data_IF_375054141849
#
_entry.id   IF_375054141849
#
_cell.length_a   1.000
_cell.length_b   1.000
_cell.length_c   1.000
_cell.angle_alpha   90.00
_cell.angle_beta   90.00
_cell.angle_gamma   90.00
#
_symmetry.space_group_name_H-M   'P 1'
#
loop_
_entity.id
_entity.type
_entity.pdbx_description
1 polymer ?
#
# COMPACT_ATOMS: atom_id res chain seq x y z
N UNK A 1 -6.19 13.11 26.57
CA UNK A 1 -5.62 12.09 26.46
C UNK A 1 -5.72 11.15 26.47
N UNK A 2 -5.64 10.67 27.53
CA UNK A 2 -5.90 9.46 28.19
C UNK A 2 -6.98 8.34 27.52
N UNK A 3 -8.56 9.05 28.07
CA UNK A 3 -9.54 8.35 26.89
C UNK A 3 -9.12 7.70 25.51
N UNK A 4 -8.78 8.93 24.69
CA UNK A 4 -8.67 8.31 23.15
C UNK A 4 -7.27 7.51 23.04
N UNK A 5 -6.68 7.12 24.33
CA UNK A 5 -5.66 6.49 24.12
C UNK A 5 -6.15 4.75 24.71
N UNK A 6 -6.86 4.43 25.45
CA UNK A 6 -7.25 3.62 25.93
C UNK A 6 -8.70 3.23 25.86
N UNK A 7 -9.57 3.95 25.18
CA UNK A 7 -10.67 3.79 24.73
C UNK A 7 -11.58 3.29 23.54
N UNK A 8 -11.71 2.66 22.48
CA UNK A 8 -11.57 2.32 20.86
C UNK A 8 -12.53 2.93 20.23
N UNK A 9 -13.76 3.22 21.20
CA UNK A 9 -15.01 3.93 20.55
C UNK A 9 -14.44 5.88 20.42
N UNK A 10 -13.51 6.11 21.44
CA UNK A 10 -13.09 7.20 21.29
C UNK A 10 -12.43 7.99 20.15
N UNK A 11 -11.69 7.05 19.41
CA UNK A 11 -11.09 7.31 18.53
C UNK A 11 -12.27 7.75 17.24
N UNK A 12 -13.33 7.86 17.17
CA UNK A 12 -14.21 8.02 16.63
C UNK A 12 -13.88 9.70 17.04
N UNK A 13 -13.63 10.14 17.61
CA UNK A 13 -13.73 11.69 18.35
C UNK A 13 -12.37 12.92 17.81
N UNK A 14 -11.56 12.11 16.86
CA UNK A 14 -9.98 12.67 16.74
C UNK A 14 -10.63 13.31 15.87
N UNK A 15 -11.07 13.78 14.81
CA UNK A 15 -11.91 14.40 13.93
C UNK A 15 -13.50 14.73 14.44
N UNK A 16 -13.30 16.13 14.46
CA UNK A 16 -14.82 16.96 14.43
C UNK A 16 -15.55 16.26 13.11
N UNK A 17 -14.95 16.05 11.56
CA UNK A 17 -15.85 15.81 10.92
C UNK A 17 -16.25 14.52 10.54
N UNK A 18 -16.37 14.01 11.55
CA UNK A 18 -16.50 12.36 11.22
C UNK A 18 -17.84 12.35 12.16
N UNK A 19 -18.36 13.45 13.34
CA UNK A 19 -19.27 13.54 13.52
C UNK A 19 -20.53 14.48 12.76
N UNK A 20 -19.94 15.32 11.97
CA UNK A 20 -20.48 16.00 10.67
C UNK A 20 -21.66 15.11 9.98
N UNK A 21 -20.69 13.20 9.65
CA UNK A 21 -21.89 12.96 8.90
C UNK A 21 -22.81 12.16 9.91
N UNK A 22 -22.73 12.17 11.18
CA UNK A 22 -23.33 11.39 11.75
C UNK A 22 -24.39 12.30 12.03
N UNK A 23 -24.58 14.04 12.31
CA UNK A 23 -25.03 15.15 12.96
C UNK A 23 -26.03 15.14 11.29
N UNK A 24 -25.01 15.60 10.10
CA UNK A 24 -25.86 15.22 8.93
C UNK A 24 -27.05 14.44 9.10
N UNK A 25 -26.84 13.32 8.99
CA UNK A 25 -27.79 12.00 8.81
C UNK A 25 -29.08 12.35 9.69
N UNK A 26 -28.94 12.65 10.93
CA UNK A 26 -29.21 12.83 12.09
C UNK A 26 -30.48 14.03 12.31
N UNK A 27 -29.70 14.50 11.47
CA UNK A 27 -30.46 16.13 10.95
C UNK A 27 -31.30 16.19 10.24
N UNK A 28 -31.28 15.62 8.91
CA UNK A 28 -32.07 15.04 7.63
C UNK A 28 -33.27 14.59 8.22
N UNK A 29 -33.18 13.12 9.33
CA UNK A 29 -34.04 12.52 9.49
C UNK A 29 -35.00 13.22 10.56
N UNK A 30 -34.60 13.77 11.16
CA UNK A 30 -35.61 15.00 12.51
C UNK A 30 -35.81 15.69 11.26
N UNK A 31 -35.22 16.48 10.60
CA UNK A 31 -35.66 17.76 9.32
C UNK A 31 -37.25 16.95 8.90
N UNK A 32 -36.72 15.83 8.48
CA UNK A 32 -37.79 15.30 7.24
C UNK A 32 -38.99 14.34 8.08
N UNK A 33 -38.56 14.18 9.07
CA UNK A 33 -39.75 13.87 10.22
C UNK A 33 -40.85 15.00 10.80
N UNK A 34 -40.26 15.98 11.27
CA UNK A 34 -40.53 17.36 11.36
C UNK A 34 -41.48 17.92 10.53
N UNK A 35 -40.83 17.75 9.62
CA UNK A 35 -41.45 18.47 8.05
C UNK A 35 -42.59 17.75 7.27
N UNK A 36 -42.57 16.23 7.63
CA UNK A 36 -43.92 15.83 7.49
C UNK A 36 -45.19 15.86 8.10
N UNK A 37 -44.71 15.75 9.53
CA UNK A 37 -45.75 16.31 10.64
C UNK A 37 -46.33 17.62 10.89
N UNK A 38 -45.80 18.62 9.84
CA UNK A 38 -46.04 20.05 10.10
C UNK A 38 -47.41 20.28 9.40
N UNK A 39 -48.33 20.97 10.22
CA UNK A 39 -49.35 20.91 10.05
C UNK A 39 -49.66 22.35 9.13
N UNK A 40 -49.50 23.15 9.06
CA UNK A 40 -49.18 24.57 9.19
C UNK A 40 -49.05 24.76 7.28
N UNK A 41 -50.03 25.80 7.35
CA UNK A 41 -50.28 26.32 6.18
C UNK A 41 -49.07 27.08 5.34
N UNK A 42 -48.23 27.57 6.13
CA UNK A 42 -46.86 27.69 5.31
C UNK A 42 -45.90 27.30 5.58
N UNK A 43 -45.65 25.70 5.65
CA UNK A 43 -44.99 24.80 5.34
C UNK A 43 -43.98 24.93 4.25
N UNK A 44 -44.59 25.34 3.25
CA UNK A 44 -44.00 25.58 1.64
C UNK A 44 -43.27 26.27 1.68
N UNK A 45 -43.51 27.49 2.18
CA UNK A 45 -42.97 28.91 2.17
C UNK A 45 -41.42 28.81 3.64
N UNK A 46 -41.37 27.72 4.04
CA UNK A 46 -40.52 27.83 5.28
C UNK A 46 -39.61 27.15 4.43
N UNK A 47 -40.30 26.00 3.53
CA UNK A 47 -38.88 24.65 3.40
C UNK A 47 -38.39 25.45 2.51
N UNK A 48 -39.08 26.61 1.19
CA UNK A 48 -38.20 27.16 0.43
C UNK A 48 -37.05 28.40 0.92
N UNK A 49 -37.15 28.78 2.15
CA UNK A 49 -36.69 29.54 3.04
C UNK A 49 -35.75 29.14 3.57
N UNK A 50 -35.39 27.73 4.23
CA UNK A 50 -34.53 26.61 4.43
C UNK A 50 -33.51 26.75 3.46
N UNK A 51 -34.02 25.98 2.04
CA UNK A 51 -33.28 25.38 0.79
C UNK A 51 -33.37 26.99 0.18
N UNK A 52 -33.09 27.65 0.12
CA UNK A 52 -32.62 28.97 0.40
C UNK A 52 -31.10 29.43 0.87
N UNK A 53 -31.60 29.77 2.33
CA UNK A 53 -30.62 29.77 3.06
C UNK A 53 -29.49 28.60 3.10
N UNK A 54 -29.57 27.12 3.02
CA UNK A 54 -28.65 26.12 2.42
C UNK A 54 -27.69 26.79 1.39
N UNK A 55 -28.71 26.97 0.38
CA UNK A 55 -28.00 27.46 -0.86
C UNK A 55 -27.21 28.25 -0.75
N UNK A 56 -27.31 30.03 0.02
CA UNK A 56 -26.98 31.02 0.35
C UNK A 56 -25.71 30.94 1.38
N UNK A 57 -25.87 30.05 2.57
CA UNK A 57 -24.75 29.54 3.41
C UNK A 57 -23.72 29.07 2.91
N UNK A 58 -24.01 27.83 1.71
CA UNK A 58 -22.80 27.40 1.16
C UNK A 58 -22.33 27.94 -0.30
N UNK A 59 -21.90 29.15 0.18
CA UNK A 59 -21.18 29.86 -0.62
C UNK A 59 -20.19 29.15 -1.81
N UNK A 60 -19.77 27.84 -0.89
CA UNK A 60 -18.85 26.84 -2.01
C UNK A 60 -19.63 26.86 -3.62
N UNK A 61 -21.10 26.74 -3.98
CA UNK A 61 -21.89 26.12 -4.59
C UNK A 61 -21.61 27.41 -6.12
N UNK A 62 -21.57 28.45 -5.77
CA UNK A 62 -21.29 29.56 -6.34
C UNK A 62 -20.02 29.93 -6.38
N UNK A 63 -19.51 30.08 -5.69
CA UNK A 63 -18.00 30.73 -5.92
C UNK A 63 -17.06 29.40 -6.97
N UNK A 64 -17.41 28.22 -6.60
CA UNK A 64 -16.26 26.74 -7.11
C UNK A 64 -15.51 27.00 -6.43
N UNK A 65 -15.31 27.34 -4.93
CA UNK A 65 -13.85 27.29 -4.39
C UNK A 65 -14.47 26.16 -2.91
N UNK A 66 -14.12 24.94 -3.17
CA UNK A 66 -14.29 23.85 -2.69
C UNK A 66 -13.75 24.12 -1.29
N UNK A 67 -13.25 24.44 -1.18
CA UNK A 67 -12.38 24.48 0.23
C UNK A 67 -10.79 24.48 -0.32
N UNK A 68 -9.94 24.79 -1.22
CA UNK A 68 -8.57 24.90 -1.57
C UNK A 68 -8.54 25.05 -3.24
N UNK A 69 -8.06 26.02 -4.00
CA UNK A 69 -7.71 26.08 -4.96
C UNK A 69 -6.64 25.40 -5.41
N UNK A 70 -6.55 23.76 -6.21
CA UNK A 70 -5.26 23.39 -6.70
C UNK A 70 -4.69 23.87 -7.82
N UNK A 71 -3.32 24.45 -7.69
CA UNK A 71 -2.65 25.02 -9.00
C UNK A 71 -2.83 23.76 -9.34
N UNK A 72 -2.50 24.08 -10.62
CA UNK A 72 -1.90 23.13 -12.32
C UNK A 72 -0.13 23.16 -12.01
N UNK A 73 0.34 22.40 -11.08
CA UNK A 73 1.37 22.34 -11.66
C UNK A 73 1.76 21.60 -12.76
N UNK A 74 3.10 21.87 -13.84
CA UNK A 74 3.27 21.13 -14.73
C UNK A 74 4.82 19.95 -14.27
N UNK A 75 4.44 18.82 -13.62
CA UNK A 75 5.37 18.02 -13.58
C UNK A 75 6.80 17.99 -14.88
N UNK A 76 8.03 18.18 -13.85
CA UNK A 76 9.34 17.78 -14.47
C UNK A 76 9.18 16.91 -15.47
N UNK A 77 9.76 16.71 -16.47
CA UNK A 77 9.75 15.80 -17.94
C UNK A 77 10.98 14.68 -17.12
N UNK A 78 11.99 14.94 -16.03
CA UNK A 78 12.75 14.58 -15.75
C UNK A 78 12.28 13.27 -14.31
N UNK A 79 11.28 13.68 -14.20
CA UNK A 79 10.36 12.75 -13.09
C UNK A 79 9.40 11.38 -14.14
N UNK A 80 9.19 11.93 -15.26
CA UNK A 80 8.41 11.18 -16.44
C UNK A 80 9.67 10.31 -16.94
N UNK A 81 10.57 11.03 -17.44
CA UNK A 81 11.85 9.86 -18.20
C UNK A 81 12.36 8.44 -17.45
N UNK A 82 12.60 9.54 -15.98
CA UNK A 82 12.54 7.98 -15.16
C UNK A 82 12.48 7.11 -14.90
N UNK A 83 10.96 7.37 -14.76
CA UNK A 83 9.67 6.34 -14.25
C UNK A 83 9.77 4.93 -15.81
N UNK A 84 9.31 6.25 -16.68
CA UNK A 84 9.33 5.03 -18.18
C UNK A 84 11.16 4.65 -18.58
N UNK A 85 11.76 5.20 -18.28
CA UNK A 85 13.69 4.57 -18.68
C UNK A 85 13.98 3.60 -17.49
N UNK A 86 13.29 3.48 -16.47
CA UNK A 86 13.64 2.69 -15.50
C UNK A 86 12.99 2.02 -14.47
N UNK A 87 11.83 2.53 -14.29
CA UNK A 87 11.31 2.17 -13.30
C UNK A 87 10.08 1.29 -14.02
N UNK A 88 9.35 1.73 -15.22
CA UNK A 88 8.17 0.92 -16.11
C UNK A 88 8.92 -0.16 -16.67
N UNK A 89 10.02 0.19 -17.32
CA UNK A 89 10.56 -0.96 -18.11
C UNK A 89 11.20 -2.46 -17.23
N UNK A 90 11.59 -2.16 -16.15
CA UNK A 90 12.02 -2.93 -15.05
C UNK A 90 10.75 -3.92 -14.55
N UNK A 91 10.78 -5.63 -14.94
CA UNK A 91 9.71 -6.49 -14.55
C UNK A 91 9.90 -6.90 -12.87
N UNK A 92 11.12 -6.68 -12.27
CA UNK A 92 11.47 -7.20 -11.06
C UNK A 92 11.13 -6.38 -10.25
N UNK A 93 10.76 -6.98 -8.99
CA UNK A 93 10.25 -6.42 -7.68
C UNK A 93 11.10 -6.36 -6.94
N UNK A 94 10.76 -4.87 -6.41
CA UNK A 94 11.72 -3.85 -6.06
C UNK A 94 10.66 -2.71 -5.43
N UNK A 95 11.35 -2.05 -5.09
CA UNK A 95 11.14 -0.61 -3.88
C UNK A 95 12.08 0.97 -4.17
N UNK A 96 11.64 1.53 -4.20
CA UNK A 96 12.03 2.88 -4.77
C UNK A 96 12.31 3.91 -3.24
N UNK A 97 13.70 3.96 -2.63
CA UNK A 97 13.87 4.71 -1.77
C UNK A 97 13.97 6.22 -2.10
N UNK A 98 13.25 6.94 -1.64
CA UNK A 98 14.09 8.74 -1.34
C UNK A 98 14.28 9.90 -0.50
N UNK A 99 15.10 9.99 -0.53
CA UNK A 99 15.48 11.38 0.26
C UNK A 99 15.96 12.68 -0.27
N UNK A 100 16.42 13.25 0.51
CA UNK A 100 16.07 13.51 2.05
C UNK A 100 14.67 13.32 2.25
N UNK A 101 14.47 12.42 3.73
CA UNK A 101 13.01 12.40 4.34
C UNK A 101 12.59 13.82 4.68
N UNK A 102 11.06 14.31 4.85
CA UNK A 102 10.67 15.43 4.98
C UNK A 102 8.95 15.38 5.26
N UNK A 103 8.79 16.39 6.18
CA UNK A 103 7.83 15.98 6.74
C UNK A 103 6.10 15.69 6.37
N UNK A 104 6.70 16.92 4.96
CA UNK A 104 5.18 17.18 4.00
C UNK A 104 6.15 17.35 2.33
N UNK A 105 5.80 16.29 1.90
CA UNK A 105 6.24 16.01 0.32
C UNK A 105 5.67 17.80 -0.48
N UNK A 106 6.50 18.43 -0.74
CA UNK A 106 6.58 19.66 -1.58
C UNK A 106 7.83 19.95 -2.14
N UNK A 107 7.51 20.57 -3.64
CA UNK A 107 8.48 20.63 -4.50
C UNK A 107 8.53 22.03 -4.79
N UNK A 108 9.84 22.71 -5.41
CA UNK A 108 9.94 23.52 -5.76
C UNK A 108 9.32 24.36 -7.22
N UNK A 109 9.02 23.13 -8.03
CA UNK A 109 8.19 23.41 -9.10
C UNK A 109 7.06 23.04 -9.15
N UNK A 110 6.24 23.23 -7.93
CA UNK A 110 5.22 23.46 -7.22
C UNK A 110 5.02 24.94 -6.70
N UNK A 111 5.99 25.77 -6.61
CA UNK A 111 5.52 26.97 -6.09
C UNK A 111 6.55 28.05 -7.15
N UNK A 112 6.64 27.55 -8.43
CA UNK A 112 7.15 28.48 -9.79
C UNK A 112 6.03 29.51 -10.41
N UNK A 113 4.84 29.51 -9.21
CA UNK A 113 4.14 30.54 -10.15
C UNK A 113 3.69 31.48 -9.07
N UNK A 114 4.17 32.78 -9.13
CA UNK A 114 4.46 33.61 -7.67
C UNK A 114 2.86 34.12 -6.87
N UNK A 115 2.10 33.26 -8.05
CA UNK A 115 0.09 33.36 -7.19
C UNK A 115 0.41 31.82 -5.91
N UNK A 116 1.27 30.66 -6.44
CA UNK A 116 1.37 29.80 -5.42
C UNK A 116 2.31 30.01 -3.76
N UNK A 117 3.19 30.76 -4.21
CA UNK A 117 4.13 31.56 -3.36
C UNK A 117 3.07 32.34 -1.87
N UNK A 118 1.90 32.57 -2.03
CA UNK A 118 1.27 33.56 -1.10
C UNK A 118 0.79 32.64 -0.28
N UNK A 119 1.11 31.32 -0.06
CA UNK A 119 0.22 30.20 0.98
C UNK A 119 -0.93 29.95 0.86
N UNK A 120 -1.54 30.85 0.03
CA UNK A 120 -3.32 30.57 -0.58
C UNK A 120 -3.46 30.06 -1.08
N UNK A 121 -2.95 28.59 -1.48
CA UNK A 121 -2.73 27.27 -2.16
C UNK A 121 -2.78 26.11 -1.66
N UNK A 122 -3.81 24.71 -1.29
CA UNK A 122 -3.70 23.78 -0.86
C UNK A 122 -2.32 22.62 -1.74
N UNK A 123 -1.63 22.38 -0.66
CA UNK A 123 -0.46 21.79 -1.23
C UNK A 123 -0.78 19.84 -1.11
N UNK A 124 -1.31 19.92 -2.13
CA UNK A 124 -1.65 18.87 -2.80
C UNK A 124 -0.65 17.79 -3.42
N UNK A 125 0.39 18.23 -3.86
CA UNK A 125 1.70 16.84 -3.66
C UNK A 125 1.77 16.27 -2.61
N UNK A 126 1.28 15.64 -1.74
CA UNK A 126 1.34 15.04 -0.76
C UNK A 126 1.48 13.91 -0.98
N UNK A 127 1.59 13.05 -1.98
CA UNK A 127 1.37 11.90 -2.57
C UNK A 127 2.26 11.48 -4.48
N UNK A 128 2.94 12.73 -4.59
CA UNK A 128 3.35 12.86 -5.54
C UNK A 128 4.47 11.53 -5.91
N UNK A 129 4.97 11.00 -4.60
CA UNK A 129 6.11 10.08 -4.91
C UNK A 129 5.11 8.56 -5.05
N UNK A 130 4.35 8.57 -4.23
CA UNK A 130 3.26 7.18 -4.40
C UNK A 130 2.77 7.12 -5.16
N UNK A 131 1.87 8.24 -5.73
CA UNK A 131 1.25 8.07 -7.39
C UNK A 131 1.46 7.95 -8.42
N UNK A 132 2.24 8.66 -8.54
CA UNK A 132 3.08 8.75 -9.76
C UNK A 132 4.32 7.42 -10.21
N UNK A 133 5.42 6.90 -9.52
CA UNK A 133 6.22 6.05 -9.42
C UNK A 133 5.57 4.56 -9.98
N UNK A 134 5.88 4.10 -10.72
CA UNK A 134 5.17 2.92 -11.05
C UNK A 134 5.81 1.69 -9.87
N UNK A 135 7.07 1.82 -9.14
CA UNK A 135 6.65 0.69 -8.12
C UNK A 135 6.68 1.54 -6.82
N UNK A 136 6.47 0.50 -5.85
CA UNK A 136 6.35 1.40 -4.49
C UNK A 136 7.79 2.47 -4.01
N UNK A 137 7.69 3.12 -3.38
CA UNK A 137 8.04 3.98 -2.54
C UNK A 137 8.25 3.61 -0.65
N UNK A 138 9.59 3.79 -0.26
CA UNK A 138 9.95 4.08 0.83
C UNK A 138 10.52 4.84 1.12
N UNK A 139 9.36 5.73 1.97
CA UNK A 139 9.79 6.94 2.48
C UNK A 139 8.89 7.36 4.08
N UNK A 140 9.13 8.35 4.59
CA UNK A 140 8.51 8.61 5.82
C UNK A 140 7.80 9.68 5.70
N UNK A 141 6.42 10.73 6.20
CA UNK A 141 5.79 11.70 6.44
C UNK A 141 5.21 11.71 7.83
N UNK A 142 4.80 12.68 8.16
CA UNK A 142 4.47 12.89 9.57
C UNK A 142 3.09 12.06 9.96
N UNK A 143 2.25 11.99 8.93
CA UNK A 143 0.59 11.20 8.62
C UNK A 143 1.17 10.07 9.25
N UNK A 144 2.11 9.38 8.89
CA UNK A 144 2.38 7.92 8.77
C UNK A 144 3.70 7.85 9.51
N UNK A 145 3.56 8.10 10.93
CA UNK A 145 4.19 7.84 12.24
C UNK A 145 4.77 6.05 12.06
N UNK A 146 5.38 5.87 11.08
CA UNK A 146 6.19 4.63 11.39
C UNK A 146 6.77 4.43 12.93
N UNK A 147 7.23 5.93 13.33
CA UNK A 147 8.47 6.48 14.27
C UNK A 147 8.38 5.93 15.42
N UNK A 148 7.45 5.32 16.25
CA UNK A 148 7.55 5.40 17.47
C UNK A 148 7.53 3.51 18.09
N UNK A 149 7.77 2.87 17.10
CA UNK A 149 7.93 1.32 17.57
C UNK A 149 8.61 0.84 17.65
N UNK A 150 9.96 0.60 16.20
CA UNK A 150 10.82 0.18 15.91
C UNK A 150 12.06 1.05 15.82
N UNK A 151 13.26 0.68 16.33
CA UNK A 151 14.91 1.28 16.83
C UNK A 151 15.57 1.53 15.28
N UNK A 152 15.27 0.59 14.29
CA UNK A 152 15.78 0.79 12.56
C UNK A 152 14.95 1.87 12.43
N UNK A 153 13.75 1.78 11.97
CA UNK A 153 13.44 2.94 11.89
C UNK A 153 13.37 4.46 12.70
N UNK A 154 13.50 4.38 13.53
CA UNK A 154 13.75 5.74 14.28
C UNK A 154 14.74 6.66 14.01
N UNK A 155 15.80 5.27 13.24
CA UNK A 155 16.91 6.19 12.90
C UNK A 155 16.76 6.53 11.13
N UNK A 156 16.68 5.70 10.65
CA UNK A 156 15.92 5.56 8.95
C UNK A 156 15.43 6.85 8.50
N UNK A 157 14.57 6.69 9.36
CA UNK A 157 13.69 7.87 8.88
C UNK A 157 13.41 9.27 9.77
N UNK A 158 14.22 9.96 10.33
CA UNK A 158 15.04 10.85 10.77
C UNK A 158 15.19 12.21 10.07
N UNK A 159 14.23 13.35 9.74
CA UNK A 159 14.40 14.22 8.96
C UNK A 159 14.99 15.57 8.91
N UNK A 160 15.70 15.94 8.19
CA UNK A 160 16.45 17.29 7.95
C UNK A 160 17.95 17.06 8.60
N UNK A 161 18.30 17.90 9.42
CA UNK A 161 19.67 17.87 10.34
C UNK A 161 19.52 16.68 11.28
N UNK A 162 18.79 15.81 11.67
CA UNK A 162 19.02 14.76 12.75
C UNK A 162 19.34 13.79 11.83
N UNK A 163 19.01 13.75 10.85
CA UNK A 163 19.55 12.27 9.94
C UNK A 163 20.81 12.10 9.59
N UNK A 164 20.86 11.03 9.98
CA UNK A 164 22.35 10.57 10.05
C UNK A 164 22.29 9.25 9.19
N UNK A 165 23.21 9.04 8.44
CA UNK A 165 23.89 7.16 7.51
C UNK A 165 24.12 6.56 8.91
N UNK A 166 23.00 5.08 9.30
CA UNK A 166 23.36 4.69 10.24
C UNK A 166 24.44 3.70 9.62
N UNK A 167 25.92 2.77 10.27
CA UNK A 167 26.78 2.12 10.38
C UNK A 167 26.39 1.12 9.54
N UNK A 168 24.79 0.11 8.98
CA UNK A 168 24.58 -0.74 8.71
C UNK A 168 23.40 0.12 7.42
N UNK A 169 23.56 1.07 7.42
CA UNK A 169 22.45 1.71 6.08
C UNK A 169 22.14 0.91 4.75
N UNK A 170 23.31 0.41 3.76
CA UNK A 170 22.97 -0.67 2.97
C UNK A 170 22.59 -1.67 3.47
N UNK A 171 22.99 -2.14 4.18
CA UNK A 171 22.43 -3.84 4.97
C UNK A 171 20.62 -3.33 5.12
N UNK A 172 20.03 -2.53 5.41
CA UNK A 172 19.14 -1.87 5.81
C UNK A 172 18.46 -1.69 4.31
N UNK A 173 19.06 -1.09 3.53
CA UNK A 173 18.35 -0.30 2.56
C UNK A 173 18.01 -2.21 1.47
N UNK A 174 19.14 -2.30 1.22
CA UNK A 174 19.75 -4.41 0.97
C UNK A 174 17.77 -5.31 1.40
N UNK A 175 17.74 -5.12 2.94
CA UNK A 175 16.93 -5.91 3.72
C UNK A 175 15.20 -5.19 3.42
N UNK A 176 15.53 -3.94 2.75
CA UNK A 176 14.14 -3.28 2.37
C UNK A 176 13.66 -3.36 1.04
N UNK A 177 14.37 -4.50 -0.14
CA UNK A 177 14.27 -4.57 -1.60
C UNK A 177 14.64 -3.41 -2.00
N UNK A 178 15.21 -2.40 -1.49
CA UNK A 178 15.32 -1.18 -2.52
C UNK A 178 16.24 -0.96 -3.55
N UNK A 179 16.06 -1.14 -4.78
CA UNK A 179 16.71 -0.90 -5.86
C UNK A 179 17.56 0.11 -6.45
N UNK A 180 16.66 1.38 -6.29
CA UNK A 180 16.82 2.62 -6.32
C UNK A 180 16.80 3.37 -5.55
N UNK A 181 17.77 4.66 -5.71
CA UNK A 181 17.48 5.85 -4.60
C UNK A 181 17.97 6.93 -5.17
N UNK A 182 16.14 7.52 -5.01
CA UNK A 182 16.10 9.13 -5.93
C UNK A 182 16.51 10.03 -4.37
N UNK A 183 17.40 10.23 -4.70
CA UNK A 183 17.88 11.71 -4.06
C UNK A 183 17.38 13.05 -4.57
N UNK A 184 16.14 13.69 -4.35
CA UNK A 184 15.64 14.79 -5.12
C UNK A 184 16.26 15.85 -4.34
N UNK A 185 16.52 16.81 -5.36
CA UNK A 185 17.02 18.08 -5.20
C UNK A 185 16.28 19.27 -5.25
N UNK A 186 14.82 19.15 -5.62
CA UNK A 186 13.85 19.86 -5.81
C UNK A 186 12.64 20.18 -5.06
N UNK A 187 13.39 19.48 -3.42
CA UNK A 187 12.45 19.35 -2.57
C UNK A 187 12.95 20.68 -1.23
N UNK A 188 11.23 21.25 -0.99
CA UNK A 188 11.49 22.62 -0.13
C UNK A 188 10.81 21.87 1.26
N UNK A 189 11.02 22.48 2.54
CA UNK A 189 10.51 21.85 3.72
C UNK A 189 9.75 23.31 4.03
N UNK A 190 8.40 22.97 3.83
CA UNK A 190 7.00 24.01 4.14
C UNK A 190 6.60 24.17 5.39
N UNK A 191 7.84 23.37 6.79
CA UNK A 191 7.74 23.81 8.22
C UNK A 191 8.68 24.55 8.59
N UNK A 192 10.06 24.99 8.00
CA UNK A 192 10.91 25.89 7.56
C UNK A 192 11.04 26.90 6.25
N UNK A 193 9.23 27.98 6.40
CA UNK A 193 9.84 28.89 5.36
C UNK A 193 9.69 28.34 4.46
N UNK A 194 10.02 27.16 4.04
CA UNK A 194 9.56 26.80 2.14
C UNK A 194 11.22 26.95 1.60
N UNK A 195 12.07 26.63 2.86
CA UNK A 195 13.67 26.87 2.21
C UNK A 195 13.88 25.39 1.59
N UNK A 196 14.21 25.67 0.67
CA UNK A 196 15.20 24.27 -0.20
C UNK A 196 16.05 22.90 0.51
N UNK A 197 15.64 21.81 0.36
CA UNK A 197 16.14 20.75 1.53
C UNK A 197 17.88 20.53 1.22
N UNK A 198 18.73 20.54 2.28
CA UNK A 198 19.85 20.74 1.62
C UNK A 198 20.34 18.63 0.90
N UNK A 199 20.55 18.65 -0.02
CA UNK A 199 21.18 17.52 -0.56
C UNK A 199 22.22 16.94 -0.60
N UNK A 200 23.49 17.87 -0.58
CA UNK A 200 24.92 17.66 -0.91
C UNK A 200 25.12 16.33 -0.18
N UNK A 201 25.02 16.48 1.42
CA UNK A 201 25.38 15.08 2.34
C UNK A 201 24.68 13.48 1.62
N UNK A 202 23.84 13.90 0.79
CA UNK A 202 23.67 12.47 1.09
C UNK A 202 23.81 11.77 -0.82
N UNK A 203 24.21 12.77 -1.87
CA UNK A 203 24.87 12.50 -2.76
C UNK A 203 26.12 12.26 -3.04
N UNK A 204 27.26 12.93 -1.37
CA UNK A 204 28.02 11.90 -1.15
C UNK A 204 28.49 11.16 -0.36
N UNK A 205 27.55 10.46 0.40
CA UNK A 205 27.73 9.36 0.90
C UNK A 205 27.46 8.65 -0.39
N UNK A 206 26.73 8.45 -1.42
CA UNK A 206 26.36 7.78 -2.33
C UNK A 206 27.61 7.90 -3.36
N UNK A 207 28.22 8.59 -3.95
CA UNK A 207 29.30 8.73 -4.35
C UNK A 207 30.80 7.71 -3.86
N UNK A 208 30.94 7.79 -2.46
CA UNK A 208 31.84 7.12 -1.72
C UNK A 208 31.56 6.02 -1.42
N UNK A 209 30.23 5.35 -1.92
CA UNK A 209 30.45 3.91 -1.76
C UNK A 209 29.74 3.36 -2.84
N UNK A 210 31.13 2.20 -3.43
CA UNK A 210 31.02 1.35 -4.51
C UNK A 210 29.88 0.57 -5.00
N UNK A 211 29.28 0.33 -3.72
CA UNK A 211 27.87 -0.75 -3.66
C UNK A 211 26.48 0.34 -4.59
N UNK A 212 26.81 1.44 -4.84
CA UNK A 212 25.86 1.85 -5.67
C UNK A 212 26.42 3.00 -6.58
N UNK A 213 25.53 3.08 -7.62
CA UNK A 213 25.59 3.26 -9.26
C UNK A 213 24.93 5.13 -9.48
N UNK A 214 26.12 6.06 -9.67
CA UNK A 214 25.05 6.88 -10.11
C UNK A 214 24.42 6.78 -11.65
N UNK A 215 22.92 6.41 -11.60
CA UNK A 215 22.28 6.42 -13.16
C UNK A 215 21.96 7.51 -13.55
N UNK A 216 21.74 8.39 -12.74
CA UNK A 216 20.92 9.89 -13.57
C UNK A 216 20.95 11.45 -13.00
N UNK A 217 21.88 11.90 -12.98
CA UNK A 217 21.89 13.22 -12.27
C UNK A 217 21.67 14.96 -13.21
N UNK A 218 20.82 15.22 -12.67
CA UNK A 218 19.55 16.14 -13.20
C UNK A 218 19.39 17.50 -12.58
N UNK A 219 18.68 18.43 -12.63
CA UNK A 219 18.18 19.81 -11.84
C UNK A 219 17.35 18.98 -10.57
N UNK A 220 16.77 17.66 -11.15
CA UNK A 220 15.33 17.84 -10.36
C UNK A 220 15.93 16.99 -8.93
N UNK A 221 16.62 15.91 -9.63
CA UNK A 221 17.12 14.82 -8.49
C UNK A 221 18.42 14.10 -9.24
N UNK A 222 18.88 12.86 -8.54
CA UNK A 222 20.50 12.41 -8.58
C UNK A 222 19.61 11.08 -8.47
N UNK A 223 19.91 10.16 -8.96
CA UNK A 223 19.27 8.41 -9.52
C UNK A 223 20.27 7.50 -8.82
N UNK A 224 20.39 6.69 -7.68
CA UNK A 224 21.63 5.79 -7.72
C UNK A 224 20.77 4.57 -7.90
N UNK A 225 21.55 3.47 -8.28
CA UNK A 225 21.30 2.04 -8.52
C UNK A 225 21.74 1.46 -7.34
N UNK A 226 21.13 0.66 -6.31
CA UNK A 226 22.04 -0.20 -5.40
C UNK A 226 21.79 -1.61 -6.21
N UNK A 227 23.16 -2.04 -5.93
CA UNK A 227 23.71 -3.76 -6.07
C UNK A 227 23.16 -4.66 -5.21
N UNK A 228 23.44 -4.36 -3.89
CA UNK A 228 23.14 -5.44 -3.53
C UNK A 228 21.56 -5.78 -3.01
N UNK A 229 20.69 -5.38 -3.60
CA UNK A 229 19.19 -5.78 -3.31
C UNK A 229 18.65 -6.74 -2.98
N UNK A 230 18.06 -7.23 -2.56
CA UNK A 230 17.44 -8.20 -2.41
C UNK A 230 16.16 -8.53 -2.91
N UNK A 231 15.90 -10.06 -3.53
CA UNK A 231 14.04 -9.99 -3.51
C UNK A 231 13.64 -10.50 -2.52
N UNK A 232 11.78 -9.75 -3.26
CA UNK A 232 11.07 -9.64 -2.09
C UNK A 232 10.75 -10.67 -1.47
N UNK A 233 11.02 -12.19 -1.61
CA UNK A 233 11.24 -13.41 -1.39
C UNK A 233 12.45 -13.70 -1.21
N UNK A 234 12.96 -14.32 -0.43
CA UNK A 234 14.71 -14.90 -0.05
C UNK A 234 14.29 -16.48 0.53
N UNK A 235 15.24 -17.03 -0.02
CA UNK A 235 15.20 -18.34 0.13
C UNK A 235 16.21 -19.16 -0.92
N UNK A 236 17.14 -20.22 -0.16
CA UNK A 236 18.17 -20.72 -1.15
C UNK A 236 17.27 -21.87 -2.57
N UNK A 237 17.98 -21.68 -3.56
CA UNK A 237 17.70 -22.69 -4.60
C UNK A 237 15.89 -22.24 -5.08
N UNK A 238 15.17 -21.20 -4.68
CA UNK A 238 13.96 -21.20 -4.62
C UNK A 238 13.77 -20.24 -5.97
N UNK A 239 12.64 -20.51 -7.04
CA UNK A 239 12.18 -19.73 -7.39
C UNK A 239 10.66 -19.02 -7.32
N UNK A 240 10.28 -17.67 -7.87
CA UNK A 240 9.03 -17.24 -7.16
C UNK A 240 8.45 -16.34 -8.12
N UNK A 241 6.79 -16.45 -8.20
CA UNK A 241 6.21 -15.71 -9.23
C UNK A 241 5.07 -15.08 -8.35
N UNK A 242 5.37 -13.45 -8.49
CA UNK A 242 4.28 -12.56 -7.93
C UNK A 242 2.95 -12.90 -9.13
N UNK A 243 1.89 -13.04 -8.64
CA UNK A 243 0.77 -13.33 -9.22
C UNK A 243 0.31 -12.14 -8.55
N UNK A 244 -0.10 -11.38 -7.85
CA UNK A 244 -0.77 -9.89 -7.74
C UNK A 244 0.25 -9.29 -6.32
N UNK A 245 -0.36 -8.69 -5.60
CA UNK A 245 0.36 -7.93 -4.18
C UNK A 245 -0.21 -8.74 -2.85
N UNK A 246 -1.08 -9.36 -3.20
CA UNK A 246 -1.61 -10.29 -2.14
C UNK A 246 -1.09 -11.99 -2.36
N UNK A 247 -0.47 -12.22 -3.52
CA UNK A 247 -0.20 -14.07 -3.65
C UNK A 247 0.79 -13.74 -4.48
N UNK A 248 1.73 -14.77 -4.29
CA UNK A 248 2.94 -15.37 -4.95
C UNK A 248 3.03 -16.86 -4.51
N UNK A 249 3.85 -17.75 -5.59
CA UNK A 249 3.77 -18.30 -5.30
C UNK A 249 5.11 -18.91 -5.95
N UNK A 250 5.54 -20.07 -5.22
CA UNK A 250 7.05 -20.45 -4.47
C UNK A 250 7.40 -21.94 -4.98
N UNK A 251 8.30 -21.79 -5.81
CA UNK A 251 8.95 -23.34 -5.99
C UNK A 251 10.21 -23.44 -5.24
N UNK A 252 10.45 -24.20 -4.56
CA UNK A 252 11.73 -24.86 -3.57
C UNK A 252 11.82 -26.01 -3.96
N UNK A 253 14.05 -25.91 -4.76
CA UNK A 253 13.93 -27.09 -4.90
C UNK A 253 15.07 -27.96 -4.31
N UNK A 254 15.35 -28.93 -4.11
CA UNK A 254 16.08 -29.88 -3.15
C UNK A 254 16.71 -29.26 -1.86
N UNK A 255 15.13 -29.11 -1.38
CA UNK A 255 15.24 -29.10 0.15
C UNK A 255 15.32 -29.88 0.94
N UNK A 256 16.49 -30.08 1.73
CA UNK A 256 17.15 -31.51 2.04
C UNK A 256 16.74 -30.87 3.81
N UNK A 257 17.58 -29.98 4.34
CA UNK A 257 17.13 -29.72 5.63
C UNK A 257 16.17 -28.06 6.26
N UNK A 258 15.98 -27.81 7.23
CA UNK A 258 15.56 -27.06 8.13
C UNK A 258 15.93 -25.99 7.19
N UNK A 259 15.02 -24.37 6.77
CA UNK A 259 16.16 -23.25 6.27
C UNK A 259 14.64 -22.07 6.24
N UNK A 260 15.05 -21.17 6.40
CA UNK A 260 14.78 -19.91 6.43
C UNK A 260 14.24 -18.99 5.39
N UNK A 261 12.91 -19.04 5.15
CA UNK A 261 12.53 -18.26 4.34
C UNK A 261 12.02 -16.53 4.97
N UNK A 262 12.58 -15.81 3.98
CA UNK A 262 12.23 -14.09 4.24
C UNK A 262 11.15 -13.45 3.26
N UNK A 263 10.02 -13.00 3.35
CA UNK A 263 9.46 -12.36 2.58
C UNK A 263 9.57 -10.57 3.12
N UNK A 264 10.06 -9.63 2.27
CA UNK A 264 10.70 -8.14 2.79
C UNK A 264 9.39 -7.82 2.33
N UNK A 265 8.00 -8.06 2.54
CA UNK A 265 6.82 -6.96 3.21
C UNK A 265 6.49 -6.95 4.65
N UNK A 266 5.77 -5.94 4.83
CA UNK A 266 5.34 -5.64 6.19
C UNK A 266 4.77 -6.55 6.85
N UNK A 267 5.24 -6.93 8.15
CA UNK A 267 5.02 -8.31 8.92
C UNK A 267 3.17 -8.04 9.54
N UNK A 268 2.90 -9.60 9.16
CA UNK A 268 1.32 -9.57 9.26
C UNK A 268 1.14 -10.91 9.38
N UNK A 269 0.35 -11.49 10.43
CA UNK A 269 0.07 -12.71 10.91
C UNK A 269 -1.07 -13.16 9.94
N UNK A 270 -1.43 -12.28 8.79
CA UNK A 270 -2.77 -12.73 7.85
C UNK A 270 -1.89 -13.79 6.63
N UNK A 271 -0.32 -12.94 6.09
CA UNK A 271 0.11 -14.05 5.35
C UNK A 271 0.54 -15.21 5.47
N UNK A 272 -0.15 -16.21 5.00
CA UNK A 272 -0.06 -17.55 5.30
C UNK A 272 0.70 -18.76 4.10
N UNK A 273 1.06 -19.52 4.40
CA UNK A 273 1.95 -20.65 3.70
C UNK A 273 0.73 -21.47 3.06
N UNK A 274 1.03 -22.26 2.25
CA UNK A 274 0.16 -23.41 1.99
C UNK A 274 0.68 -23.86 0.84
N UNK A 275 0.58 -25.66 0.78
CA UNK A 275 1.34 -26.21 0.21
C UNK A 275 0.62 -26.75 -0.92
N UNK A 276 0.77 -26.70 -1.95
CA UNK A 276 0.07 -26.98 -3.60
C UNK A 276 0.79 -28.27 -3.87
N UNK A 277 -0.18 -28.53 -4.75
CA UNK A 277 -0.10 -29.93 -5.95
C UNK A 277 1.39 -29.56 -6.81
N UNK A 278 2.53 -30.24 -7.12
CA UNK A 278 3.59 -30.44 -7.91
C UNK A 278 2.67 -30.59 -9.31
N UNK A 279 1.42 -30.59 -9.98
CA UNK A 279 0.71 -31.36 -11.17
C UNK A 279 1.10 -29.73 -11.55
N UNK A 280 0.74 -28.95 -11.15
CA UNK A 280 0.78 -27.33 -11.99
C UNK A 280 2.09 -27.10 -12.73
N UNK A 281 2.70 -27.56 -13.74
CA UNK A 281 3.83 -26.69 -14.33
C UNK A 281 3.60 -25.19 -14.91
N UNK A 282 3.22 -24.25 -14.29
CA UNK A 282 3.89 -23.34 -14.46
C UNK A 282 5.17 -23.03 -14.53
N UNK A 283 5.37 -22.54 -15.96
CA UNK A 283 7.30 -22.33 -16.08
C UNK A 283 7.43 -21.41 -15.71
N UNK A 284 8.49 -20.86 -14.75
CA UNK A 284 9.38 -20.03 -14.69
C UNK A 284 9.86 -19.18 -15.43
N UNK A 285 9.63 -18.81 -16.01
CA UNK A 285 10.33 -17.51 -17.05
C UNK A 285 11.04 -16.60 -16.52
N UNK A 286 12.28 -16.61 -16.14
CA UNK A 286 13.38 -15.68 -14.93
C UNK A 286 13.46 -14.42 -15.77
N UNK A 287 13.03 -13.62 -14.88
CA UNK A 287 13.41 -12.36 -15.46
C UNK A 287 14.67 -11.72 -14.60
N UNK A 288 15.17 -12.57 -13.45
CA UNK A 288 15.99 -11.96 -12.74
C UNK A 288 16.42 -13.35 -11.61
N UNK A 289 17.60 -13.62 -11.70
CA UNK A 289 18.43 -14.49 -10.63
C UNK A 289 19.47 -13.47 -9.74
N UNK A 290 19.47 -13.68 -8.15
CA UNK A 290 20.04 -13.68 -6.97
C UNK A 290 21.31 -14.26 -6.92
N UNK A 291 22.16 -14.05 -7.37
CA UNK A 291 23.26 -14.86 -6.93
C UNK A 291 23.62 -14.84 -5.33
N UNK A 292 23.28 -13.77 -4.90
CA UNK A 292 23.88 -13.92 -3.17
C UNK A 292 22.62 -14.75 -2.33
N UNK A 293 21.63 -14.82 -3.11
CA UNK A 293 20.67 -15.71 -2.00
C UNK A 293 20.02 -16.84 -2.70
N UNK A 294 20.72 -17.11 -4.30
CA UNK A 294 20.05 -18.37 -4.95
C UNK A 294 18.76 -18.30 -5.52
N UNK A 295 17.70 -17.11 -5.70
CA UNK A 295 17.32 -17.11 -5.74
C UNK A 295 16.53 -16.60 -7.02
N UNK A 296 15.80 -17.24 -8.26
CA UNK A 296 15.19 -16.54 -9.15
C UNK A 296 13.82 -16.14 -9.24
N UNK A 297 13.72 -14.76 -9.64
CA UNK A 297 12.41 -14.21 -9.78
C UNK A 297 11.59 -14.68 -11.28
N UNK A 298 10.82 -14.68 -11.12
CA UNK A 298 9.71 -14.99 -12.34
C UNK A 298 9.32 -14.30 -12.98
N UNK A 299 8.62 -14.08 -14.00
CA UNK A 299 7.61 -13.28 -14.45
C UNK A 299 6.26 -13.45 -13.94
N UNK A 300 5.89 -12.45 -13.66
CA UNK A 300 4.10 -12.16 -13.12
C UNK A 300 3.24 -12.69 -14.05
N UNK A 301 2.19 -13.54 -13.97
CA UNK A 301 1.22 -13.99 -14.89
C UNK A 301 0.23 -13.06 -14.58
N UNK A 302 -0.27 -12.47 -15.53
CA UNK A 302 -1.77 -11.78 -15.24
C UNK A 302 -2.87 -12.95 -14.69
N UNK A 303 -2.94 -12.79 -13.77
CA UNK A 303 -4.59 -13.60 -13.47
C UNK A 303 -5.72 -12.71 -13.60
N UNK A 304 -6.61 -13.36 -13.92
CA UNK A 304 -7.66 -12.75 -13.21
C UNK A 304 -8.54 -13.03 -12.02
N UNK A 305 -8.88 -12.92 -11.26
CA UNK A 305 -9.33 -12.99 -9.86
C UNK A 305 -9.76 -14.60 -9.95
N UNK A 306 -9.37 -15.49 -9.53
CA UNK A 306 -9.28 -16.71 -9.15
C UNK A 306 -10.73 -16.89 -8.35
N UNK A 307 -11.32 -17.93 -8.38
CA UNK A 307 -12.65 -18.40 -7.88
C UNK A 307 -11.53 -19.52 -6.43
N UNK A 308 -10.90 -19.56 -6.69
CA UNK A 308 -9.63 -20.40 -5.50
C UNK A 308 -9.27 -19.51 -4.79
N UNK A 309 -9.39 -17.94 -4.52
CA UNK A 309 -8.95 -17.14 -3.63
C UNK A 309 -9.91 -16.92 -2.80
N UNK A 310 -11.09 -17.69 -2.78
CA UNK A 310 -11.96 -17.93 -1.41
C UNK A 310 -11.91 -19.09 -0.68
N UNK A 311 -11.09 -20.64 -1.19
CA UNK A 311 -10.72 -21.96 -0.92
C UNK A 311 -9.43 -21.62 0.00
N UNK A 312 -8.95 -20.45 0.17
CA UNK A 312 -7.98 -19.94 1.31
C UNK A 312 -8.42 -20.11 2.43
N UNK A 313 -9.85 -19.59 2.61
CA UNK A 313 -10.46 -19.58 4.04
C UNK A 313 -10.87 -20.83 4.74
N UNK A 314 -10.64 -22.26 3.76
CA UNK A 314 -10.25 -23.27 4.02
C UNK A 314 -9.45 -24.48 3.96
N UNK A 315 -8.69 -24.03 3.35
CA UNK A 315 -7.34 -24.48 3.02
C UNK A 315 -6.86 -24.58 4.27
N UNK A 316 -5.56 -25.82 4.75
CA UNK A 316 -4.89 -25.78 5.61
C UNK A 316 -3.51 -25.32 5.79
N UNK A 317 -3.56 -23.47 6.47
CA UNK A 317 -1.59 -23.74 6.23
C UNK A 317 -0.98 -24.50 7.00
N UNK A 318 0.65 -24.20 6.80
CA UNK A 318 1.51 -24.61 7.06
C UNK A 318 2.93 -23.95 7.49
N UNK A 319 3.48 -24.11 8.38
CA UNK A 319 4.56 -23.28 9.44
C UNK A 319 4.01 -22.31 9.73
N UNK A 320 2.66 -22.32 10.12
CA UNK A 320 1.97 -20.57 11.53
C UNK A 320 2.65 -20.92 12.51
N UNK A 321 3.18 -22.06 13.15
CA UNK A 321 3.94 -22.04 14.18
C UNK A 321 5.35 -21.62 14.23
N UNK A 322 5.87 -21.60 12.79
CA UNK A 322 7.15 -20.91 13.11
C UNK A 322 7.36 -19.57 12.77
N UNK A 323 6.02 -18.72 11.85
CA UNK A 323 5.92 -17.39 11.32
C UNK A 323 6.33 -16.26 12.57
N UNK A 324 7.00 -15.04 12.13
CA UNK A 324 7.94 -14.48 12.93
C UNK A 324 8.21 -13.67 12.27
N UNK A 325 8.37 -12.16 13.07
CA UNK A 325 9.17 -10.63 13.00
C UNK A 325 10.60 -11.17 12.51
N UNK A 326 10.78 -10.88 11.28
CA UNK A 326 12.46 -11.19 10.44
C UNK A 326 12.53 -9.50 10.42
N UNK A 327 14.15 -8.99 10.21
CA UNK A 327 14.54 -7.78 10.30
C UNK A 327 13.55 -6.94 10.81
N UNK A 328 12.70 -6.90 11.96
CA UNK A 328 12.19 -5.99 12.96
C UNK A 328 11.06 -5.49 12.23
N UNK A 329 10.33 -5.77 10.80
CA UNK A 329 9.61 -5.42 9.98
C UNK A 329 8.41 -6.48 8.69
N UNK A 330 9.45 -7.17 8.55
CA UNK A 330 9.35 -8.53 7.46
C UNK A 330 8.56 -9.70 8.17
N UNK A 331 8.35 -10.28 7.35
CA UNK A 331 7.68 -11.90 7.68
C UNK A 331 8.55 -12.78 7.42
N UNK A 332 8.30 -13.83 8.44
CA UNK A 332 9.59 -14.89 7.94
C UNK A 332 8.89 -16.12 8.16
N UNK A 333 9.40 -17.40 7.89
CA UNK A 333 8.55 -18.61 8.17
C UNK A 333 10.48 -20.13 8.39
N UNK A 334 10.13 -20.93 9.53
CA UNK A 334 11.25 -22.30 8.89
C UNK A 334 10.21 -23.11 8.30
N UNK A 335 11.06 -23.67 7.14
CA UNK A 335 10.31 -24.53 6.15
C UNK A 335 11.17 -25.88 6.60
N UNK A 336 10.62 -26.97 7.01
CA UNK A 336 10.49 -28.53 7.38
C UNK A 336 10.38 -29.04 6.99
N UNK A 337 11.49 -29.85 5.80
CA UNK A 337 11.13 -31.35 5.11
C UNK A 337 10.51 -32.04 5.70
N UNK A 338 11.06 -32.56 6.95
CA UNK A 338 10.63 -33.26 7.60
C UNK A 338 9.11 -33.84 7.66
N UNK A 339 8.69 -32.46 8.35
CA UNK A 339 7.11 -31.82 8.71
C UNK A 339 6.53 -32.52 7.59
N UNK A 340 6.73 -31.63 6.27
CA UNK A 340 6.12 -31.98 5.21
C UNK A 340 5.92 -33.53 4.91
N UNK A 341 7.26 -34.04 4.64
CA UNK A 341 6.88 -35.71 4.43
C UNK A 341 6.35 -36.38 5.28
N UNK A 342 6.37 -36.51 6.55
CA UNK A 342 5.49 -37.02 7.41
C UNK A 342 3.68 -36.92 7.65
N UNK A 343 3.52 -35.21 7.75
CA UNK A 343 2.21 -35.23 7.37
C UNK A 343 1.21 -34.84 6.09
N UNK A 344 2.00 -34.69 4.90
CA UNK A 344 1.23 -35.15 3.75
C UNK A 344 1.68 -35.51 2.66
N UNK A 345 0.39 -36.17 1.80
CA UNK A 345 0.75 -37.38 1.08
C UNK A 345 1.70 -37.01 -0.49
N UNK A 346 2.56 -37.57 -0.91
CA UNK A 346 3.44 -37.34 -1.86
C UNK A 346 3.24 -36.89 -3.43
N UNK A 347 1.51 -36.60 -3.57
CA UNK A 347 1.17 -35.70 -4.59
C UNK A 347 1.72 -34.18 -4.27
N UNK A 348 1.89 -33.81 -3.16
CA UNK A 348 2.11 -32.51 -2.66
C UNK A 348 3.41 -32.27 -3.32
N UNK A 349 4.46 -33.25 -2.99
CA UNK A 349 6.06 -33.15 -3.10
C UNK A 349 6.51 -33.87 -4.03
N UNK A 350 7.69 -33.52 -4.72
CA UNK A 350 8.39 -34.25 -5.26
C UNK A 350 9.92 -35.14 -4.31
N UNK A 351 10.37 -36.18 -3.97
CA UNK A 351 11.92 -36.59 -3.38
C UNK A 351 12.31 -37.29 -4.48
N UNK A 352 13.66 -36.56 -4.11
CA UNK A 352 14.92 -36.54 -4.91
C UNK A 352 15.43 -38.03 -4.52
N UNK A 353 16.64 -38.39 -5.32
CA UNK A 353 17.41 -39.98 -5.11
C UNK A 353 18.00 -39.50 -4.19
N UNK A 354 18.23 -37.88 -3.44
CA UNK A 354 19.76 -37.84 -2.50
C UNK A 354 18.58 -37.71 -1.29
N UNK A 355 17.03 -37.64 -0.96
CA UNK A 355 16.16 -37.56 0.16
C UNK A 355 15.83 -36.24 0.22
N UNK A 356 16.20 -35.03 -0.81
CA UNK A 356 15.94 -33.66 -0.34
C UNK A 356 14.01 -34.13 -1.07
N UNK A 357 13.76 -33.01 -0.95
CA UNK A 357 12.51 -32.44 -1.49
C UNK A 357 12.08 -31.44 -2.29
N UNK A 358 11.32 -31.45 -3.60
CA UNK A 358 10.50 -30.35 -4.33
C UNK A 358 9.44 -29.87 -3.79
N UNK A 359 9.34 -28.82 -3.52
CA UNK A 359 7.87 -28.29 -3.14
C UNK A 359 7.33 -26.79 -4.15
N UNK A 360 6.25 -27.19 -3.94
CA UNK A 360 5.28 -25.93 -4.12
C UNK A 360 4.61 -25.04 -3.61
N UNK A 361 4.79 -23.80 -2.96
CA UNK A 361 4.00 -23.40 -1.74
C UNK A 361 3.09 -21.91 -2.70
N UNK A 362 2.34 -21.72 -1.98
CA UNK A 362 1.57 -20.46 -1.94
C UNK A 362 1.75 -19.92 -0.91
N UNK A 363 1.96 -18.32 -0.97
CA UNK A 363 2.36 -17.22 0.14
C UNK A 363 0.80 -16.71 -0.13
N UNK A 364 -0.16 -16.12 0.75
CA UNK A 364 -1.62 -15.39 0.61
C UNK A 364 -1.30 -14.90 1.75
N UNK A 365 -1.95 -13.61 1.17
CA UNK A 365 -2.48 -12.76 2.29
C UNK A 365 -4.23 -13.30 2.60
N UNK A 366 -4.21 -14.03 3.55
CA UNK A 366 -5.88 -14.66 4.16
C UNK A 366 -6.85 -13.49 3.74
N UNK A 367 -6.30 -12.15 4.61
CA UNK A 367 -7.19 -10.99 4.82
C UNK A 367 -8.38 -10.58 3.47
N UNK A 368 -7.28 -11.15 1.77
CA UNK A 368 -7.60 -10.60 1.02
C UNK A 368 -9.15 -11.37 0.75
N UNK A 369 -9.40 -12.71 1.18
CA UNK A 369 -10.48 -13.53 1.00
C UNK A 369 -11.80 -13.49 1.95
N UNK A 370 -11.43 -12.92 2.69
CA UNK A 370 -12.34 -12.26 3.85
C UNK A 370 -13.07 -11.09 2.97
N UNK A 371 -12.36 -10.27 2.51
CA UNK A 371 -13.01 -8.75 2.07
C UNK A 371 -14.03 -9.36 0.61
N UNK A 372 -13.32 -10.60 -0.06
CA UNK A 372 -14.49 -11.20 -1.14
C UNK A 372 -15.66 -11.83 -0.75
N UNK A 373 -15.69 -12.74 0.08
CA UNK A 373 -16.80 -12.70 0.93
C UNK A 373 -17.33 -12.20 1.47
N UNK A 374 -17.07 -10.78 2.01
CA UNK A 374 -17.68 -9.53 2.23
C UNK A 374 -18.39 -8.55 1.18
N UNK A 375 -17.95 -8.58 -0.08
CA UNK A 375 -18.45 -8.08 -1.09
C UNK A 375 -19.66 -9.09 -1.77
N UNK A 376 -19.33 -10.23 -1.54
CA UNK A 376 -20.74 -11.57 -2.22
C UNK A 376 -21.91 -11.25 -1.05
N UNK A 377 -21.17 -11.26 0.41
CA UNK A 377 -22.22 -11.16 0.99
C UNK A 377 -23.08 -9.81 0.97
N UNK A 378 -22.69 -8.87 0.75
CA UNK A 378 -22.92 -7.25 0.64
C UNK A 378 -23.73 -7.40 -0.78
N UNK A 379 -23.08 -8.01 -1.98
CA UNK A 379 -24.08 -8.15 -3.17
C UNK A 379 -25.31 -8.84 -3.23
N UNK A 380 -25.68 -9.95 -2.54
CA UNK A 380 -26.20 -10.63 -2.22
C UNK A 380 -27.32 -9.75 -1.62
N UNK A 381 -27.04 -9.16 -0.51
CA UNK A 381 -27.97 -8.53 0.27
C UNK A 381 -28.86 -7.23 -0.71
N UNK A 382 -27.99 -6.31 -1.52
CA UNK A 382 -28.42 -5.61 -2.58
C UNK A 382 -29.41 -5.87 -2.60
N UNK A 383 -29.01 -6.88 -3.70
CA UNK A 383 -30.11 -7.35 -4.67
C UNK A 383 -31.27 -8.24 -3.98
N UNK A 384 -31.16 -8.75 -3.00
CA UNK A 384 -31.98 -9.19 -2.20
C UNK A 384 -32.96 -7.90 -1.70
N UNK A 385 -32.27 -6.93 -1.58
CA UNK A 385 -33.28 -5.66 -1.27
C UNK A 385 -34.26 -4.98 -2.27
N UNK A 386 -33.20 -5.40 -3.68
CA UNK A 386 -33.81 -4.86 -4.94
C UNK A 386 -35.43 -5.57 -5.51
N UNK A 387 -34.77 -7.07 -4.95
CA UNK A 387 -35.95 -7.87 -5.23
C UNK A 387 -37.30 -7.95 -4.87
N UNK A 388 -36.87 -7.90 -3.48
CA UNK A 388 -37.70 -7.57 -2.61
C UNK A 388 -38.38 -6.31 -2.86
N UNK A 389 -38.29 -4.91 -3.21
CA UNK A 389 -38.85 -3.76 -3.60
C UNK A 389 -39.65 -4.03 -4.81
N UNK A 390 -38.94 -5.03 -5.86
CA UNK A 390 -39.85 -4.99 -6.99
C UNK A 390 -40.51 -5.92 -6.89
N UNK A 391 -40.90 -6.84 -5.92
CA UNK A 391 -42.36 -7.59 -5.78
C UNK A 391 -43.48 -6.65 -5.02
N UNK A 392 -42.92 -5.75 -3.94
CA UNK A 392 -43.60 -4.70 -3.81
C UNK A 392 -44.41 -4.44 -4.20
N UNK A 393 -43.52 -3.55 -5.18
CA UNK A 393 -44.20 -2.26 -6.50
C UNK A 393 -45.43 -3.23 -7.12
N UNK A 394 -44.93 -4.28 -8.05
CA UNK A 394 -45.41 -5.39 -8.63
C UNK A 394 -46.90 -5.78 -7.86
N UNK A 395 -46.60 -6.03 -7.24
CA UNK A 395 -47.68 -6.21 -6.24
C UNK A 395 -49.24 -4.90 -5.41
N UNK A 396 -48.14 -3.91 -5.59
CA UNK A 396 -49.29 -2.41 -5.24
C UNK A 396 -49.90 -2.49 -6.33
N UNK A 397 -49.52 -2.19 -7.74
CA UNK A 397 -49.99 -1.69 -9.26
C UNK A 397 -50.87 -2.88 -8.72
N UNK A 398 -50.96 -4.06 -8.86
CA UNK A 398 -52.05 -5.11 -9.15
C UNK A 398 -53.25 -4.64 -8.35
N UNK A 399 -52.88 -4.54 -6.95
CA UNK A 399 -53.82 -3.74 -5.72
C UNK A 399 -54.92 -2.66 -6.41
N UNK A 400 -54.00 -2.35 -7.21
CA UNK A 400 -54.78 -0.25 -7.75
C UNK A 400 -55.83 -0.48 -9.18
N UNK A 401 -55.89 -1.74 -9.35
CA UNK A 401 -56.47 -1.71 -10.79
C UNK A 401 -57.88 -2.80 -10.54
N UNK A 402 -58.03 -3.23 -9.20
CA UNK A 402 -59.06 -3.93 -8.90
C UNK A 402 -59.69 -2.33 -7.87
#
# INVERSE_FOLDING_TARGET
MYLYEKVSPFGFFRSFSRFIILYLVIFIFLFTFLFKNWKNKYKNYFLLLTILLLIISNTIFFSGDLGGFIASAKLPKEYISVNEKYFQKDQSQYNILTLPNIPYESYIWFFADKKTRSGEYINQSTYFRELFFSKPVVYNRYAVNLDFRNDLFKSFFKYGKEFKFPGNFSQIIDGLNVKYILVQKDLINVLENNIPVPVKKYINYFNKDSGFILKENNKSFALYENKGYLPIVLMSDMQFIKVNDTKYILFIKNLKDKESLSFLQGYNEQWKLYLQSNSDDKKCKSIKYYENVQTTECKSVEQKIDREELSYLYKNTIFDDTHKLVNQYANGWTINPDYIKQNFSKKLYKENPDGSIDIKLTLYFQSQSYFYLGIIITSIMIFSCFAYLGIRVVKNKNISLI
#
